data_IF_826155282467
#
_entry.id   IF_826155282467
#
_cell.length_a   1.000
_cell.length_b   1.000
_cell.length_c   1.000
_cell.angle_alpha   90.00
_cell.angle_beta   90.00
_cell.angle_gamma   90.00
#
_symmetry.space_group_name_H-M   'P 1'
#
loop_
_entity.id
_entity.type
_entity.pdbx_description
1 polymer ?
#
# COMPACT_ATOMS: atom_id res chain seq x y z
N UNK A 1 5.23 -25.51 -9.97
CA UNK A 1 5.17 -23.67 -9.20
C UNK A 1 4.47 -23.58 -8.56
N UNK A 2 5.04 -23.30 -7.27
CA UNK A 2 3.78 -22.01 -6.40
C UNK A 2 3.30 -21.33 -6.67
N UNK A 3 1.89 -20.90 -7.03
CA UNK A 3 1.20 -19.36 -7.52
C UNK A 3 1.01 -18.89 -6.21
N UNK A 4 1.92 -18.74 -4.75
CA UNK A 4 2.08 -17.47 -4.39
C UNK A 4 3.62 -17.39 -4.75
N UNK A 5 4.34 -17.62 -4.97
CA UNK A 5 5.82 -17.24 -5.74
C UNK A 5 5.87 -16.55 -6.68
N UNK A 6 4.57 -16.64 -7.39
CA UNK A 6 4.54 -15.72 -8.97
C UNK A 6 3.54 -14.72 -8.58
N UNK A 7 2.76 -14.28 -7.70
CA UNK A 7 2.09 -13.45 -6.87
C UNK A 7 3.12 -12.47 -6.78
N UNK A 8 3.85 -13.23 -5.92
CA UNK A 8 4.74 -12.20 -4.74
C UNK A 8 6.35 -11.52 -5.64
N UNK A 9 6.87 -12.16 -6.75
CA UNK A 9 7.13 -11.72 -8.06
C UNK A 9 6.50 -10.45 -8.63
N UNK A 10 5.28 -10.57 -9.06
CA UNK A 10 4.41 -9.97 -9.27
C UNK A 10 4.24 -8.46 -9.18
N UNK A 11 4.16 -8.47 -7.64
CA UNK A 11 4.03 -7.58 -7.18
C UNK A 11 5.27 -6.57 -6.80
N UNK A 12 6.19 -7.57 -6.59
CA UNK A 12 7.64 -6.58 -6.45
C UNK A 12 8.17 -5.80 -7.73
N UNK A 13 7.77 -6.69 -8.97
CA UNK A 13 7.59 -5.94 -10.17
C UNK A 13 6.80 -4.71 -10.29
N UNK A 14 5.94 -4.69 -10.31
CA UNK A 14 4.86 -3.86 -10.10
C UNK A 14 5.10 -2.66 -9.69
N UNK A 15 5.39 -2.67 -7.86
CA UNK A 15 5.53 -1.43 -7.37
C UNK A 15 6.80 -1.10 -7.77
N UNK A 16 8.06 -1.32 -7.96
CA UNK A 16 8.97 -0.52 -7.99
C UNK A 16 8.94 0.12 -9.84
N UNK A 17 8.36 -0.87 -10.73
CA UNK A 17 7.67 0.26 -11.48
C UNK A 17 7.16 0.93 -11.65
N UNK A 18 6.21 1.62 -10.80
CA UNK A 18 5.35 2.02 -10.34
C UNK A 18 6.58 3.39 -8.96
N UNK A 19 7.30 3.21 -8.70
CA UNK A 19 8.15 4.08 -7.61
C UNK A 19 8.62 4.46 -9.19
N UNK A 20 9.60 4.01 -9.76
CA UNK A 20 10.34 4.74 -10.78
C UNK A 20 9.48 5.55 -11.88
N UNK A 21 8.43 5.17 -11.76
CA UNK A 21 7.68 5.91 -12.75
C UNK A 21 6.68 7.58 -11.85
N UNK A 22 6.66 7.31 -10.53
CA UNK A 22 6.17 8.67 -9.57
C UNK A 22 7.42 9.57 -9.54
N UNK A 23 8.43 8.70 -9.35
CA UNK A 23 9.74 9.75 -8.75
C UNK A 23 10.33 10.41 -9.23
N UNK A 24 10.27 10.73 -10.97
CA UNK A 24 10.60 12.06 -11.83
C UNK A 24 9.35 13.24 -11.52
N UNK A 25 7.64 12.60 -11.59
CA UNK A 25 6.53 13.33 -11.13
C UNK A 25 6.71 14.54 -10.14
N UNK A 26 6.82 13.74 -8.80
CA UNK A 26 7.84 13.92 -7.48
C UNK A 26 8.69 15.39 -7.48
N UNK A 27 9.66 14.91 -8.64
CA UNK A 27 10.71 15.87 -8.36
C UNK A 27 10.29 16.91 -9.21
N UNK A 28 9.63 17.09 -10.63
CA UNK A 28 9.13 18.03 -11.03
C UNK A 28 8.09 19.20 -10.39
N UNK A 29 7.42 18.26 -9.08
CA UNK A 29 6.67 19.47 -8.30
C UNK A 29 5.13 19.20 -8.90
N UNK A 30 4.77 18.02 -9.73
CA UNK A 30 3.64 17.69 -9.97
C UNK A 30 2.68 16.63 -9.20
N UNK A 31 1.51 16.39 -9.71
CA UNK A 31 0.10 15.61 -9.20
C UNK A 31 -0.59 15.98 -10.41
N UNK A 32 -0.64 14.32 -11.60
CA UNK A 32 -1.30 14.60 -12.29
C UNK A 32 -2.49 13.85 -11.82
N UNK A 33 -3.53 14.04 -12.70
CA UNK A 33 -4.87 13.19 -11.94
C UNK A 33 -4.36 11.74 -13.24
N UNK A 34 -5.24 10.54 -12.22
CA UNK A 34 -5.03 9.11 -12.28
C UNK A 34 -6.12 8.77 -13.21
N UNK A 35 -5.85 8.66 -14.48
CA UNK A 35 -7.27 8.22 -15.49
C UNK A 35 -8.02 7.23 -15.09
N UNK A 36 -7.35 5.97 -14.44
CA UNK A 36 -8.22 5.11 -13.92
C UNK A 36 -8.88 5.46 -12.76
N UNK A 37 -8.32 6.22 -12.04
CA UNK A 37 -9.11 6.62 -10.40
C UNK A 37 -9.83 8.18 -10.78
N UNK A 38 -10.80 8.46 -11.42
CA UNK A 38 -11.82 9.66 -11.06
C UNK A 38 -11.60 10.33 -10.55
N UNK A 39 -10.78 11.75 -10.17
CA UNK A 39 -10.65 12.37 -9.37
C UNK A 39 -10.15 12.44 -8.32
N UNK A 40 -8.56 11.40 -8.66
CA UNK A 40 -7.75 11.04 -7.78
C UNK A 40 -6.14 11.78 -8.76
N UNK A 41 -5.80 12.27 -7.69
CA UNK A 41 -4.22 12.81 -8.16
C UNK A 41 -3.43 11.69 -7.81
N UNK A 42 -1.86 11.68 -8.50
CA UNK A 42 -1.13 10.65 -8.04
C UNK A 42 -0.41 10.32 -6.57
N UNK A 43 -0.83 11.76 -6.29
CA UNK A 43 -0.47 12.09 -4.97
C UNK A 43 -1.42 11.02 -3.89
N UNK A 44 -2.92 10.91 -4.49
CA UNK A 44 -4.01 10.18 -3.77
C UNK A 44 -3.91 8.41 -4.27
N UNK A 45 -3.12 8.23 -5.14
CA UNK A 45 -3.18 6.64 -5.55
C UNK A 45 -1.30 6.68 -4.67
N UNK A 46 -0.21 7.38 -4.61
CA UNK A 46 0.59 6.45 -3.88
C UNK A 46 0.06 6.44 -2.07
N UNK A 47 -0.88 7.78 -1.51
CA UNK A 47 -0.74 7.70 -0.21
C UNK A 47 -1.73 6.10 0.38
N UNK A 48 -2.98 5.89 -0.67
CA UNK A 48 -3.70 5.01 -0.63
C UNK A 48 -3.06 3.64 -0.54
N UNK A 49 -2.26 3.39 -2.04
CA UNK A 49 -1.42 2.08 -1.94
C UNK A 49 -0.26 2.27 -0.76
N UNK A 50 0.18 3.35 -0.36
CA UNK A 50 1.31 3.00 0.92
C UNK A 50 0.33 2.47 2.33
N UNK A 51 -0.80 2.82 2.17
CA UNK A 51 -1.75 2.66 3.86
C UNK A 51 -2.11 1.42 3.47
N UNK A 52 -2.66 1.26 2.69
CA UNK A 52 -2.95 -0.88 2.08
C UNK A 52 -1.37 -1.68 2.56
N UNK A 53 -0.58 -1.54 2.04
CA UNK A 53 0.51 -2.07 2.30
C UNK A 53 0.59 -2.25 3.52
N UNK A 54 0.70 -1.00 4.67
CA UNK A 54 0.84 -1.41 5.98
C UNK A 54 -0.21 -1.78 6.57
N UNK A 55 -1.43 -1.84 5.96
CA UNK A 55 -1.98 -2.50 6.85
C UNK A 55 -2.29 -4.05 6.63
N UNK A 56 -1.91 -4.32 5.68
CA UNK A 56 -1.76 -5.77 4.82
C UNK A 56 -0.66 -6.58 5.73
N UNK A 57 0.37 -5.67 5.96
CA UNK A 57 1.58 -5.97 6.70
C UNK A 57 1.13 -6.26 7.79
N UNK A 58 0.19 -5.29 8.87
CA UNK A 58 -0.21 -5.61 10.20
C UNK A 58 -0.88 -6.21 10.34
N UNK A 59 -1.69 -6.77 9.24
CA UNK A 59 -2.52 -8.01 9.19
C UNK A 59 -1.75 -9.57 9.63
N UNK A 60 -0.46 -9.06 8.18
CA UNK A 60 0.26 -10.58 8.53
C UNK A 60 1.15 -10.83 10.12
N UNK A 61 1.82 -9.76 9.95
CA UNK A 61 2.74 -9.89 11.53
C UNK A 61 2.50 -10.01 12.11
N UNK A 62 1.07 -9.66 12.80
CA UNK A 62 -0.23 -10.02 14.18
C UNK A 62 -1.10 -11.31 13.92
N UNK A 63 -0.66 -12.07 12.57
CA UNK A 63 -1.84 -12.61 12.40
C UNK A 63 -3.76 -12.02 12.89
N UNK A 64 -3.87 -10.72 12.56
CA UNK A 64 -5.25 -10.67 12.88
C UNK A 64 -6.93 -11.29 12.26
N UNK A 65 -7.34 -11.60 12.97
CA UNK A 65 -8.23 -12.38 13.01
C UNK A 65 -9.17 -11.79 12.86
N UNK A 66 -10.51 -10.81 13.56
CA UNK A 66 -11.57 -10.10 13.37
C UNK A 66 -10.99 -8.66 12.64
N UNK A 67 -11.81 -8.23 12.04
CA UNK A 67 -12.16 -6.78 11.25
C UNK A 67 -11.15 -5.73 12.26
N UNK A 68 -10.12 -5.47 11.87
CA UNK A 68 -9.60 -3.64 11.97
C UNK A 68 -10.52 -2.64 12.42
N UNK A 69 -10.35 -1.69 12.97
CA UNK A 69 -10.99 -0.49 13.56
C UNK A 69 -10.99 0.33 12.22
N UNK A 70 -11.26 0.86 11.40
CA UNK A 70 -11.40 1.33 10.10
C UNK A 70 -11.10 2.93 10.67
N UNK A 71 -11.38 3.29 11.92
CA UNK A 71 -10.90 4.39 12.31
C UNK A 71 -9.53 4.55 12.95
N UNK A 72 -8.86 3.68 12.96
CA UNK A 72 -7.48 3.67 13.71
C UNK A 72 -6.35 3.55 13.08
N UNK A 73 -6.13 4.91 12.87
CA UNK A 73 -4.66 5.32 12.30
C UNK A 73 -3.55 4.74 12.22
N UNK A 74 -3.20 4.47 13.82
CA UNK A 74 -2.41 4.16 14.56
C UNK A 74 -1.97 2.66 14.19
N UNK A 75 -2.97 1.97 13.24
CA UNK A 75 -2.90 0.39 12.34
C UNK A 75 -1.75 0.73 11.05
N UNK A 76 -1.80 2.06 10.90
CA UNK A 76 -0.97 1.87 9.45
C UNK A 76 0.16 2.21 10.22
N UNK A 77 0.59 2.49 11.22
CA UNK A 77 2.39 2.82 11.49
C UNK A 77 2.50 4.29 11.17
N UNK A 78 1.83 5.49 10.58
CA UNK A 78 2.07 6.76 9.97
C UNK A 78 3.45 7.35 10.68
N UNK A 79 4.16 8.21 10.02
CA UNK A 79 5.13 9.16 10.31
C UNK A 79 4.37 10.06 10.69
N UNK A 80 5.22 10.60 12.05
CA UNK A 80 5.24 11.86 12.62
C UNK A 80 5.24 12.94 11.82
N UNK A 81 5.96 12.87 11.10
CA UNK A 81 6.07 14.20 9.62
C UNK A 81 5.69 14.03 8.92
N UNK A 82 4.33 14.30 8.66
CA UNK A 82 3.45 14.34 7.43
C UNK A 82 3.13 15.37 6.13
N UNK A 83 4.29 16.17 5.94
CA UNK A 83 4.23 17.96 5.29
C UNK A 83 4.13 17.91 4.13
N UNK A 84 2.82 18.45 3.82
CA UNK A 84 2.24 18.14 2.15
C UNK A 84 1.49 16.73 1.88
N UNK A 85 1.49 16.13 2.80
CA UNK A 85 0.58 14.71 2.60
C UNK A 85 -0.84 14.97 2.62
N UNK A 86 -1.39 13.85 1.75
CA UNK A 86 -3.44 13.96 2.44
C UNK A 86 -3.75 14.37 3.56
N UNK A 87 -4.73 15.08 4.04
CA UNK A 87 -4.98 14.93 5.31
C UNK A 87 -6.07 13.75 5.81
N UNK A 88 -6.56 13.61 4.97
CA UNK A 88 -7.22 12.06 5.22
C UNK A 88 -7.02 11.22 3.65
N UNK A 89 -7.37 9.73 3.75
CA UNK A 89 -6.81 9.04 2.70
C UNK A 89 -8.58 8.63 1.66
N UNK A 90 -9.55 9.40 1.85
CA UNK A 90 -10.73 9.38 2.04
C UNK A 90 -11.12 10.51 0.89
N UNK A 91 -10.17 11.80 1.07
CA UNK A 91 -10.98 13.26 0.54
C UNK A 91 -9.64 13.24 -0.53
N UNK A 92 -10.52 13.39 -1.81
CA UNK A 92 -9.86 13.22 -3.23
C UNK A 92 -10.52 14.72 -4.03
N UNK A 93 -9.81 15.59 -4.68
CA UNK A 93 -8.61 15.33 -5.17
C UNK A 93 -7.53 16.20 -4.39
N UNK A 94 -6.12 15.23 -3.76
CA UNK A 94 -5.07 16.88 -2.82
C UNK A 94 -4.41 16.75 -4.14
N UNK A 95 -4.55 18.36 -4.00
CA UNK A 95 -4.24 19.15 -5.02
C UNK A 95 -2.84 19.51 -4.34
N UNK A 96 -1.33 19.93 -5.30
CA UNK A 96 0.46 20.28 -4.93
C UNK A 96 0.70 18.91 -5.56
N UNK A 97 2.38 19.28 -4.98
CA UNK A 97 2.86 18.31 -5.37
C UNK A 97 3.09 17.29 -4.77
N UNK A 98 3.61 15.82 -5.53
CA UNK A 98 3.51 15.02 -4.68
C UNK A 98 5.07 15.14 -3.51
N UNK A 99 4.75 14.68 -2.52
CA UNK A 99 5.73 14.82 -1.30
C UNK A 99 6.78 13.64 -1.67
N UNK A 100 8.25 14.18 -1.53
CA UNK A 100 8.91 13.16 -2.06
C UNK A 100 8.96 11.79 -0.56
N UNK A 101 8.70 12.59 0.40
CA UNK A 101 8.64 11.67 1.61
C UNK A 101 7.29 10.51 1.36
N UNK A 102 6.56 11.09 0.91
CA UNK A 102 5.01 9.89 0.89
C UNK A 102 5.46 9.09 -0.06
N UNK A 103 6.45 8.85 -1.17
CA UNK A 103 7.22 8.29 -2.66
C UNK A 103 7.92 6.95 -1.48
N UNK A 104 8.64 7.51 -0.97
CA UNK A 104 9.57 7.02 0.38
C UNK A 104 8.66 6.24 1.13
N UNK A 105 7.57 6.63 1.79
CA UNK A 105 6.83 5.87 2.69
C UNK A 105 5.89 4.84 1.76
N UNK A 106 5.64 5.00 0.58
CA UNK A 106 5.36 3.63 0.20
C UNK A 106 5.93 2.56 -0.73
N UNK A 107 7.57 3.09 -0.99
CA UNK A 107 8.15 2.19 -1.03
C UNK A 107 8.33 1.44 -0.20
N UNK A 108 8.80 1.61 1.09
CA UNK A 108 9.47 1.56 2.11
C UNK A 108 8.18 0.21 2.47
N UNK A 109 6.92 0.90 2.89
CA UNK A 109 5.68 -0.45 3.00
C UNK A 109 5.82 -1.82 1.86
N UNK A 110 5.69 -1.24 0.69
CA UNK A 110 6.18 -1.94 -0.40
C UNK A 110 6.98 -2.81 -0.02
N UNK A 111 8.31 -3.13 -0.10
CA UNK A 111 9.19 -3.62 0.39
C UNK A 111 9.27 -4.58 1.70
N UNK A 112 8.35 -4.03 2.84
CA UNK A 112 8.28 -4.82 3.59
C UNK A 112 7.28 -5.43 3.95
N UNK A 113 6.51 -5.83 2.98
CA UNK A 113 5.02 -6.26 2.79
C UNK A 113 5.53 -7.59 1.96
N UNK A 114 6.50 -7.29 0.81
CA UNK A 114 6.83 -8.07 -0.11
C UNK A 114 8.01 -9.22 0.57
N UNK A 115 8.79 -8.21 1.92
CA UNK A 115 9.30 -9.58 2.66
C UNK A 115 8.58 -10.17 3.85
N UNK A 116 7.48 -9.62 3.94
CA UNK A 116 6.57 -10.40 4.65
C UNK A 116 6.32 -11.76 4.40
N UNK A 117 5.27 -11.85 2.63
CA UNK A 117 5.14 -12.45 2.23
C UNK A 117 6.22 -13.51 1.68
N UNK A 118 7.32 -13.22 1.86
CA UNK A 118 8.39 -14.23 1.22
C UNK A 118 8.07 -15.31 2.59
N UNK A 119 8.04 -15.05 4.10
CA UNK A 119 8.28 -15.72 5.44
C UNK A 119 6.74 -16.48 5.58
N UNK A 120 5.93 -15.72 5.23
CA UNK A 120 4.39 -16.17 5.76
C UNK A 120 3.42 -17.56 5.10
N UNK A 121 3.01 -18.53 5.82
CA UNK A 121 2.26 -19.19 5.08
C UNK A 121 1.64 -18.89 4.49
N UNK A 122 1.15 -19.61 2.91
CA UNK A 122 -0.23 -18.98 2.31
C UNK A 122 -1.18 -19.44 3.10
N UNK A 123 -1.20 -20.72 4.09
CA UNK A 123 -2.44 -20.81 4.51
C UNK A 123 -2.70 -20.41 5.99
N UNK A 124 -1.62 -19.72 6.49
CA UNK A 124 -1.50 -18.78 7.98
C UNK A 124 -3.29 -17.89 8.01
N UNK A 125 -3.96 -18.22 9.60
CA UNK A 125 -5.29 -17.85 9.06
C UNK A 125 -4.87 -16.31 9.66
N UNK A 126 -5.67 -15.29 8.70
CA UNK A 126 -5.66 -13.75 8.17
C UNK A 126 -7.16 -13.02 8.26
N UNK A 127 -6.99 -12.35 9.12
CA UNK A 127 -8.87 -11.31 8.38
C UNK A 127 -8.48 -11.03 7.11
N UNK A 128 -9.49 -11.36 6.37
CA UNK A 128 -9.96 -10.64 5.07
C UNK A 128 -11.45 -10.61 5.29
N UNK A 129 -12.08 -9.41 3.99
CA UNK A 129 -13.68 -9.32 4.04
C UNK A 129 -13.98 -10.50 3.14
N UNK A 130 -13.38 -11.19 2.75
CA UNK A 130 -13.70 -12.02 1.76
C UNK A 130 -14.11 -13.39 2.81
N UNK A 131 -14.90 -14.77 2.27
CA UNK A 131 -15.07 -15.93 3.08
C UNK A 131 -13.81 -16.62 3.56
N UNK A 132 -12.59 -16.29 2.40
CA UNK A 132 -11.32 -16.79 2.66
C UNK A 132 -10.56 -16.27 3.69
N UNK A 133 -9.96 -16.40 4.65
CA UNK A 133 -9.47 -15.64 6.07
C UNK A 133 -8.13 -16.30 6.11
N UNK A 134 -7.28 -15.69 5.17
CA UNK A 134 -5.50 -16.57 4.57
C UNK A 134 -4.79 -15.56 4.83
N UNK A 135 -3.63 -15.60 5.07
CA UNK A 135 -2.58 -15.15 3.98
C UNK A 135 -2.39 -15.30 3.03
N UNK A 136 -3.11 -16.15 2.25
CA UNK A 136 -2.60 -16.51 0.75
C UNK A 136 -4.15 -15.87 -0.20
N UNK A 137 -4.55 -15.00 0.55
CA UNK A 137 -6.18 -14.47 -0.41
C UNK A 137 -5.28 -13.09 0.06
N UNK A 138 -4.33 -12.11 0.60
CA UNK A 138 -3.45 -11.23 0.70
C UNK A 138 -2.58 -11.00 -0.32
N UNK A 139 -1.68 -12.43 -1.02
CA UNK A 139 -0.76 -12.76 -1.93
C UNK A 139 -1.62 -12.19 -3.11
N UNK A 140 -2.47 -12.92 -3.57
CA UNK A 140 -2.99 -12.88 -4.91
C UNK A 140 -3.69 -11.61 -5.31
N UNK A 141 -4.04 -10.84 -4.55
CA UNK A 141 -5.17 -9.63 -4.47
C UNK A 141 -4.22 -8.04 -4.49
N UNK A 142 -2.89 -8.44 -4.32
CA UNK A 142 -1.88 -7.18 -4.31
C UNK A 142 -1.00 -7.31 -5.70
#
# INVERSE_FOLDING_TARGET
>A
MDESVAHISGFGREVRAFEAAVRPVAAAGEAPLVPSCPGWTVTDLIAHLGAVHRYVLRLLRERVQEEPDPADLDFLGLPAEREGWPVSFEQTPTLGPVPGSLVDWFAEGALALEAEFRKSDPRDPVWTWAPEHTAGFWMRIQ
#
